data_IF_542904901928
#
_entry.id   IF_542904901928
#
_cell.length_a   1.000
_cell.length_b   1.000
_cell.length_c   1.000
_cell.angle_alpha   90.00
_cell.angle_beta   90.00
_cell.angle_gamma   90.00
#
_symmetry.space_group_name_H-M   'P 1'
#
loop_
_entity.id
_entity.type
_entity.pdbx_description
1 polymer ?
#
# COMPACT_ATOMS: atom_id res chain seq x y z
N UNK A 1 6.09 6.89 13.95
CA UNK A 1 5.73 6.09 12.83
C UNK A 1 4.76 5.07 13.15
N UNK A 2 3.86 4.71 12.34
CA UNK A 2 2.85 3.64 12.58
C UNK A 2 2.96 2.42 12.08
N UNK A 3 3.05 1.28 12.06
CA UNK A 3 3.11 0.04 12.03
C UNK A 3 1.94 -0.88 12.33
N UNK A 4 1.56 -1.76 11.33
CA UNK A 4 0.27 -2.32 11.19
C UNK A 4 0.76 -3.76 10.49
N UNK A 5 0.05 -4.37 11.03
CA UNK A 5 -0.34 -6.02 11.03
C UNK A 5 -1.44 -6.03 10.20
N UNK A 6 -1.47 -7.04 8.72
CA UNK A 6 -2.96 -7.34 8.30
C UNK A 6 -2.35 -8.97 8.08
N UNK A 7 -3.47 -9.77 8.00
CA UNK A 7 -3.25 -11.48 6.93
C UNK A 7 -4.36 -11.38 6.17
N UNK A 8 -4.65 -12.18 5.30
CA UNK A 8 -5.62 -12.09 4.15
C UNK A 8 -5.73 -13.70 3.74
N UNK A 9 -6.64 -14.13 3.54
CA UNK A 9 -6.88 -15.57 2.54
C UNK A 9 -7.02 -15.20 1.01
N UNK A 10 -6.92 -16.46 0.55
CA UNK A 10 -6.70 -16.65 -1.07
C UNK A 10 -7.08 -17.91 -1.19
N UNK A 11 -8.27 -17.77 -2.29
CA UNK A 11 -8.58 -19.61 -3.38
C UNK A 11 -7.36 -19.86 -4.46
N UNK A 12 -6.62 -18.41 -4.63
CA UNK A 12 -5.63 -18.43 -5.82
C UNK A 12 -4.03 -19.41 -5.16
N UNK A 13 -3.52 -20.10 -6.57
CA UNK A 13 -2.53 -20.77 -5.99
C UNK A 13 -1.44 -19.60 -5.82
N UNK A 14 -0.20 -20.20 -4.79
CA UNK A 14 0.59 -19.19 -4.35
C UNK A 14 1.12 -18.69 -5.51
N UNK A 15 1.65 -19.10 -6.47
CA UNK A 15 2.21 -18.46 -7.89
C UNK A 15 1.72 -17.48 -8.88
N UNK A 16 0.41 -17.88 -8.21
CA UNK A 16 -0.72 -16.91 -8.98
C UNK A 16 -0.72 -15.37 -7.84
N UNK A 17 -1.06 -15.56 -6.61
CA UNK A 17 -0.89 -14.86 -5.70
C UNK A 17 0.40 -13.87 -5.48
N UNK A 18 1.62 -14.59 -5.83
CA UNK A 18 3.34 -14.12 -5.92
C UNK A 18 3.11 -12.91 -7.48
N UNK A 19 2.76 -13.42 -8.30
CA UNK A 19 2.85 -12.39 -9.39
C UNK A 19 1.86 -11.21 -9.38
N UNK A 20 0.52 -11.36 -8.95
CA UNK A 20 -0.49 -10.18 -9.14
C UNK A 20 0.15 -9.25 -7.72
N UNK A 21 0.84 -10.05 -6.75
CA UNK A 21 1.35 -8.58 -5.29
C UNK A 21 2.99 -8.06 -6.61
N UNK A 22 3.29 -8.64 -7.12
CA UNK A 22 4.36 -7.80 -7.80
C UNK A 22 3.85 -6.75 -9.23
N UNK A 23 2.32 -6.64 -9.45
CA UNK A 23 2.36 -6.51 -10.56
C UNK A 23 1.67 -5.04 -9.93
N UNK A 24 2.19 -4.05 -10.49
CA UNK A 24 2.13 -2.57 -9.22
C UNK A 24 0.73 -1.97 -10.39
N UNK A 25 0.40 -2.19 -11.43
CA UNK A 25 -0.93 -1.97 -11.70
C UNK A 25 -2.04 -2.64 -11.69
N UNK A 26 -1.57 -4.07 -11.17
CA UNK A 26 -3.36 -4.80 -9.92
C UNK A 26 -3.10 -4.32 -8.81
N UNK A 27 -2.01 -4.01 -7.93
CA UNK A 27 -1.70 -3.44 -6.78
C UNK A 27 -2.52 -2.41 -6.36
N UNK A 28 -1.75 -1.29 -7.08
CA UNK A 28 -2.21 0.35 -6.93
C UNK A 28 -3.54 0.85 -6.67
N UNK A 29 -4.14 0.16 -8.11
CA UNK A 29 -5.62 0.24 -8.29
C UNK A 29 -6.57 -0.62 -7.20
N UNK A 30 -6.20 -1.66 -6.41
CA UNK A 30 -6.58 -2.42 -5.38
C UNK A 30 -6.94 -1.35 -4.29
N UNK A 31 -6.00 -0.62 -4.01
CA UNK A 31 -5.77 0.54 -3.18
C UNK A 31 -7.22 1.13 -3.37
N UNK A 32 -7.43 1.75 -2.09
CA UNK A 32 -9.55 2.67 -2.38
C UNK A 32 -8.53 3.80 -2.79
N UNK A 33 -8.98 4.77 -4.07
CA UNK A 33 -8.51 5.60 -4.68
C UNK A 33 -7.36 5.82 -5.23
N UNK A 34 -6.46 4.64 -5.05
CA UNK A 34 -4.94 4.26 -5.37
C UNK A 34 -5.09 4.02 -7.22
N UNK A 35 -4.32 5.04 -7.90
CA UNK A 35 -4.07 4.94 -9.47
C UNK A 35 -2.71 5.22 -9.87
N UNK A 36 -2.43 4.51 -10.84
CA UNK A 36 -1.06 4.32 -11.75
C UNK A 36 -1.25 5.43 -12.37
N UNK A 37 -0.04 6.88 -12.53
CA UNK A 37 0.00 8.17 -13.46
C UNK A 37 1.27 7.46 -14.58
N UNK A 38 2.14 6.70 -14.00
CA UNK A 38 3.38 6.40 -15.20
C UNK A 38 3.95 5.12 -14.33
N UNK A 39 4.13 4.65 -15.65
CA UNK A 39 5.19 3.52 -15.23
C UNK A 39 6.83 3.63 -15.45
N UNK A 40 6.99 3.55 -14.51
CA UNK A 40 8.96 4.42 -14.34
C UNK A 40 9.99 3.23 -14.83
N UNK A 41 9.35 1.99 -14.68
CA UNK A 41 10.49 0.57 -14.67
C UNK A 41 9.67 -0.64 -14.55
N UNK A 42 10.39 -1.62 -14.73
CA UNK A 42 9.63 -2.93 -14.13
C UNK A 42 9.00 -2.84 -12.55
N UNK A 43 9.73 -2.33 -11.86
CA UNK A 43 9.46 -2.62 -10.52
C UNK A 43 9.39 -1.39 -9.81
N UNK A 44 8.69 -0.24 -10.63
CA UNK A 44 8.62 1.02 -10.08
C UNK A 44 7.44 1.70 -10.92
N UNK A 45 6.62 2.90 -10.43
CA UNK A 45 5.60 3.53 -10.99
C UNK A 45 5.12 5.20 -10.04
N UNK A 46 5.03 5.63 -10.97
CA UNK A 46 4.50 7.26 -10.31
C UNK A 46 2.38 6.77 -9.87
N UNK A 47 2.69 7.08 -8.94
CA UNK A 47 0.43 6.89 -8.27
C UNK A 47 0.37 8.17 -7.90
N UNK A 48 -0.98 8.11 -7.63
CA UNK A 48 -1.51 9.32 -6.79
C UNK A 48 -2.83 8.15 -6.16
N UNK A 49 -2.78 8.51 -4.55
CA UNK A 49 -4.05 8.14 -3.75
C UNK A 49 -4.35 9.44 -3.26
N UNK A 50 -5.95 9.15 -3.33
CA UNK A 50 -6.90 10.02 -2.51
C UNK A 50 -7.54 9.30 -1.44
N UNK A 51 -7.40 10.22 -0.65
CA UNK A 51 -7.29 9.52 1.15
C UNK A 51 -8.73 10.37 1.69
N UNK A 52 -9.33 9.61 2.69
CA UNK A 52 -10.85 10.49 3.01
C UNK A 52 -10.52 10.19 4.21
N UNK A 53 -10.42 11.34 5.01
CA UNK A 53 -9.85 11.49 6.87
C UNK A 53 -11.60 12.53 6.87
N UNK A 54 -12.42 11.76 7.54
CA UNK A 54 -13.44 12.45 8.26
C UNK A 54 -14.03 13.10 7.40
N UNK A 55 -14.05 14.33 7.41
CA UNK A 55 -14.70 15.20 6.24
C UNK A 55 -13.94 16.44 4.89
N UNK A 56 -12.31 15.38 5.42
CA UNK A 56 -11.44 16.42 4.68
C UNK A 56 -10.98 15.16 3.24
N UNK A 57 -11.06 15.36 2.26
CA UNK A 57 -9.81 14.44 1.40
C UNK A 57 -8.56 15.29 1.35
N UNK A 58 -7.37 14.45 1.13
CA UNK A 58 -6.07 14.75 0.76
C UNK A 58 -5.95 13.75 -0.16
N UNK A 59 -4.86 14.51 -0.84
CA UNK A 59 -4.43 13.96 -2.39
C UNK A 59 -2.72 13.71 -2.25
N UNK A 60 -1.99 12.70 -2.36
CA UNK A 60 -0.82 11.73 -2.07
C UNK A 60 -0.33 11.61 -3.71
N UNK A 61 0.68 12.18 -4.27
CA UNK A 61 1.39 12.18 -5.73
C UNK A 61 2.91 11.81 -4.93
N UNK A 62 3.26 10.65 -5.49
CA UNK A 62 4.80 9.99 -5.46
C UNK A 62 5.19 8.57 -6.27
N UNK A 63 5.80 8.48 -5.38
CA UNK A 63 6.46 6.98 -6.43
C UNK A 63 6.04 5.75 -5.26
N UNK A 64 5.70 4.19 -6.00
CA UNK A 64 5.70 3.06 -5.72
C UNK A 64 6.88 2.40 -6.14
N UNK A 65 8.05 1.51 -5.48
CA UNK A 65 9.30 0.45 -5.74
C UNK A 65 8.92 -0.90 -5.30
N UNK A 66 9.51 -1.66 -6.03
CA UNK A 66 9.57 -3.19 -5.17
C UNK A 66 10.80 -3.39 -4.74
N UNK A 67 11.46 -2.85 -3.99
CA UNK A 67 12.95 -2.55 -3.19
C UNK A 67 13.34 -4.15 -3.08
N UNK A 68 12.67 -5.23 -2.49
CA UNK A 68 13.02 -6.29 -2.59
C UNK A 68 11.75 -7.35 -3.19
N UNK A 69 12.59 -8.26 -3.73
CA UNK A 69 12.22 -9.73 -3.76
C UNK A 69 12.39 -11.15 -3.92
N UNK A 70 12.10 -11.79 -2.92
CA UNK A 70 12.76 -13.58 -2.40
C UNK A 70 11.59 -13.95 -3.41
N UNK A 71 12.00 -14.56 -3.88
CA UNK A 71 11.29 -15.92 -4.23
C UNK A 71 10.80 -17.18 -3.92
N UNK A 72 12.07 -17.23 -2.97
CA UNK A 72 11.94 -18.67 -2.44
C UNK A 72 10.91 -18.65 -1.47
N UNK A 73 11.44 -17.40 -0.68
CA UNK A 73 10.57 -16.94 0.51
C UNK A 73 9.02 -16.22 0.24
N UNK A 74 8.83 -15.99 -0.46
CA UNK A 74 7.87 -15.46 -1.38
C UNK A 74 7.40 -14.32 -0.56
N UNK A 75 8.26 -13.08 -0.28
CA UNK A 75 8.40 -11.60 0.21
C UNK A 75 8.76 -11.18 -0.33
N UNK A 76 8.23 -9.48 -0.70
CA UNK A 76 8.63 -8.73 -0.85
C UNK A 76 8.06 -7.41 -0.43
N UNK A 77 9.16 -6.27 -0.69
CA UNK A 77 8.80 -5.30 0.15
C UNK A 77 8.99 -3.94 -0.92
N UNK A 78 7.50 -3.52 -0.60
CA UNK A 78 7.43 -2.37 -1.67
C UNK A 78 7.50 -0.63 -0.24
N UNK A 79 8.35 0.48 -1.38
CA UNK A 79 8.38 1.37 -0.50
C UNK A 79 7.64 2.72 -0.93
N UNK A 80 7.02 3.07 -0.89
CA UNK A 80 6.09 3.95 -1.19
C UNK A 80 6.57 5.50 -0.44
N UNK A 81 7.02 6.44 -1.36
CA UNK A 81 7.40 7.95 -1.07
C UNK A 81 6.30 8.50 -1.77
N UNK A 82 5.55 9.43 -1.19
CA UNK A 82 4.84 10.53 -1.77
C UNK A 82 4.62 12.08 -1.00
N UNK A 83 4.07 13.02 -1.44
CA UNK A 83 3.69 14.17 -0.46
C UNK A 83 2.36 14.75 -1.34
N UNK A 84 2.08 15.41 -0.02
CA UNK A 84 0.26 16.09 -0.24
C UNK A 84 0.18 16.91 -1.47
N UNK A 85 -0.42 16.72 -2.26
CA UNK A 85 -0.13 17.84 -3.42
C UNK A 85 -1.23 19.27 -2.82
N UNK A 86 -0.67 20.26 -3.10
CA UNK A 86 -0.90 21.12 -2.74
C UNK A 86 -0.98 21.88 -0.81
N UNK A 87 0.12 20.81 -0.33
CA UNK A 87 0.41 21.01 1.18
C UNK A 87 1.83 20.74 1.21
N UNK A 88 2.28 20.82 2.59
CA UNK A 88 3.38 20.50 2.98
C UNK A 88 3.50 19.12 3.47
N UNK A 89 2.98 18.35 4.12
CA UNK A 89 3.05 17.13 4.44
C UNK A 89 3.42 15.87 3.70
N UNK A 90 3.68 14.47 3.68
CA UNK A 90 4.24 13.58 3.51
C UNK A 90 3.91 12.56 3.96
N UNK A 91 3.59 11.26 3.38
CA UNK A 91 3.43 10.06 3.15
C UNK A 91 4.26 9.28 2.73
N UNK A 92 4.94 8.34 3.62
CA UNK A 92 6.34 7.27 3.18
C UNK A 92 6.02 6.24 4.02
N UNK A 93 5.75 4.40 3.22
CA UNK A 93 5.36 3.54 4.13
C UNK A 93 6.66 2.51 3.24
N UNK A 94 6.81 1.51 4.05
CA UNK A 94 7.28 0.32 3.37
C UNK A 94 6.31 -0.48 3.61
N UNK A 95 5.50 -1.20 2.82
CA UNK A 95 5.08 -2.48 2.97
C UNK A 95 5.38 -4.05 2.39
N UNK A 96 5.31 -4.76 3.43
CA UNK A 96 6.03 -5.84 3.06
C UNK A 96 4.96 -7.23 3.22
N UNK A 97 4.81 -7.61 2.35
CA UNK A 97 4.47 -9.28 1.94
C UNK A 97 5.01 -10.14 2.06
N UNK A 98 4.54 -11.20 3.05
CA UNK A 98 4.75 -12.63 2.76
C UNK A 98 3.90 -13.73 2.37
N UNK A 99 3.96 -13.95 1.36
CA UNK A 99 2.76 -15.29 1.01
C UNK A 99 2.93 -16.63 1.43
N UNK A 100 2.11 -17.03 1.37
CA UNK A 100 1.88 -18.83 1.49
C UNK A 100 0.74 -19.59 1.10
N UNK A 101 0.90 -20.67 0.88
CA UNK A 101 -0.28 -21.40 0.24
C UNK A 101 -1.48 -21.07 1.21
N UNK A 102 -2.82 -20.48 0.45
CA UNK A 102 -4.09 -19.67 1.17
C UNK A 102 -4.33 -18.63 1.36
N UNK A 103 -2.97 -18.03 1.64
CA UNK A 103 -2.89 -16.10 2.03
C UNK A 103 -1.50 -15.42 2.01
N UNK A 104 -1.50 -15.06 2.66
CA UNK A 104 -0.37 -14.06 3.64
C UNK A 104 -0.23 -12.95 4.66
N UNK A 105 0.62 -12.45 4.79
CA UNK A 105 0.44 -10.86 5.48
C UNK A 105 0.72 -10.13 4.89
N UNK A 106 0.47 -8.96 5.71
CA UNK A 106 1.35 -7.74 5.26
C UNK A 106 1.39 -6.74 6.57
N UNK A 107 2.64 -6.51 6.53
CA UNK A 107 3.48 -5.04 7.63
C UNK A 107 3.26 -4.29 7.13
N UNK A 108 2.70 -3.18 7.33
CA UNK A 108 3.25 -1.84 6.77
C UNK A 108 3.54 -0.91 8.07
N UNK A 109 5.03 -0.30 7.92
CA UNK A 109 5.59 0.96 8.53
C UNK A 109 5.65 2.63 7.89
N UNK A 110 4.53 3.45 8.44
CA UNK A 110 4.10 4.24 7.88
C UNK A 110 4.67 5.48 8.51
N UNK A 111 5.06 6.75 8.15
CA UNK A 111 5.77 7.55 8.46
C UNK A 111 5.05 9.09 7.46
N UNK A 112 3.79 9.77 8.19
CA UNK A 112 2.96 10.80 7.49
C UNK A 112 2.71 12.44 8.60
N UNK A 113 3.46 12.96 8.01
CA UNK A 113 3.26 14.14 8.81
C UNK A 113 2.57 15.43 7.74
N UNK A 114 2.38 16.73 8.80
CA UNK A 114 1.68 17.11 7.63
C UNK A 114 -0.23 17.41 8.39
N UNK A 115 -0.79 17.82 7.46
CA UNK A 115 -2.07 17.93 8.12
C UNK A 115 -2.83 16.54 8.71
N UNK A 116 -2.47 15.65 7.59
CA UNK A 116 -3.15 14.37 8.37
C UNK A 116 -2.31 13.91 9.93
N UNK A 117 -1.29 13.66 9.85
CA UNK A 117 -0.40 13.91 11.08
C UNK A 117 -1.49 14.93 12.07
N UNK A 118 -1.75 16.15 12.13
CA UNK A 118 -2.29 17.48 13.19
C UNK A 118 -3.74 16.18 13.53
N UNK A 119 -4.12 15.52 12.87
CA UNK A 119 -5.73 14.55 13.81
C UNK A 119 -4.79 13.52 14.19
N UNK A 120 -3.88 13.63 14.67
CA UNK A 120 -3.52 12.81 15.58
C UNK A 120 -2.83 11.28 15.12
N UNK A 121 -2.21 10.38 15.83
CA UNK A 121 -1.84 9.23 15.01
C UNK A 121 -2.99 8.28 15.40
N UNK A 122 -3.92 8.22 16.18
CA UNK A 122 -5.35 7.64 16.48
C UNK A 122 -6.18 7.60 15.16
N UNK A 123 -6.36 8.69 14.41
CA UNK A 123 -6.98 8.68 13.20
C UNK A 123 -6.31 8.17 12.41
N UNK A 124 -4.92 8.64 12.19
CA UNK A 124 -4.17 7.74 10.85
C UNK A 124 -3.79 6.23 10.74
N UNK A 125 -4.06 5.77 12.08
CA UNK A 125 -3.61 4.52 12.27
C UNK A 125 -4.98 4.09 11.54
N UNK A 126 -5.40 4.17 11.93
CA UNK A 126 -7.47 4.19 11.91
C UNK A 126 -7.95 4.31 10.49
N UNK A 127 -7.47 5.11 9.81
CA UNK A 127 -7.35 5.15 8.51
C UNK A 127 -6.63 3.93 7.59
N UNK A 128 -5.93 4.03 8.09
CA UNK A 128 -4.29 3.07 7.62
C UNK A 128 -5.26 1.49 7.72
N UNK A 129 -5.42 1.55 8.81
CA UNK A 129 -6.44 0.04 9.22
C UNK A 129 -7.31 -0.09 8.08
N UNK A 130 -7.77 0.94 7.95
CA UNK A 130 -9.37 0.80 6.86
C UNK A 130 -8.90 0.77 5.57
N UNK A 131 -7.42 1.31 4.96
CA UNK A 131 -7.36 1.07 3.73
C UNK A 131 -6.86 -0.31 3.58
N UNK A 132 -6.04 -1.10 4.29
CA UNK A 132 -5.33 -1.74 4.16
C UNK A 132 -6.20 -3.15 4.95
N UNK A 133 -7.25 -3.06 5.22
CA UNK A 133 -8.41 -4.25 5.32
C UNK A 133 -9.37 -4.18 4.25
N UNK A 134 -9.47 -3.05 3.60
CA UNK A 134 -9.85 -3.41 2.35
C UNK A 134 -9.34 -3.96 1.22
N UNK A 135 -8.06 -3.47 1.05
CA UNK A 135 -6.71 -3.76 0.18
C UNK A 135 -6.84 -5.74 0.38
N UNK A 136 -6.85 -6.49 1.44
CA UNK A 136 -6.86 -7.19 1.57
C UNK A 136 -8.12 -8.28 0.82
N UNK A 137 -9.09 -7.60 1.62
CA UNK A 137 -10.56 -8.19 0.87
C UNK A 137 -10.41 -7.90 -0.78
N UNK A 138 -9.70 -7.49 -1.53
CA UNK A 138 -9.77 -7.27 -2.80
C UNK A 138 -8.73 -7.78 -3.31
N UNK A 139 -7.03 -8.00 -2.46
CA UNK A 139 -6.41 -9.01 -2.75
C UNK A 139 -6.52 -10.67 -3.32
N UNK A 140 -7.80 -11.02 -2.34
CA UNK A 140 -7.89 -12.40 -2.59
C UNK A 140 -8.36 -12.61 -3.90
N UNK A 141 -9.34 -11.78 -4.75
CA UNK A 141 -9.80 -11.74 -5.87
C UNK A 141 -9.38 -11.17 -7.23
N UNK A 142 -8.02 -10.50 -6.92
CA UNK A 142 -6.99 -9.80 -7.91
C UNK A 142 -5.94 -11.26 -8.85
#
# INVERSE_FOLDING_TARGET
MVELDHSFSTSQPLNESWNAILDLERVIPAVEGGRVTERTGPDSAKAEIRVKMGAMSMNFAGTVEITEKDEVAHRAVMRVKSKEVGGSGYANADVTFTLDDGGGTIHTAAQITGKAASMGEGVVQSVLDGLINDFTTKLGSI
#
